data_IF_027106670632
#
_entry.id   IF_027106670632
#
_cell.length_a   1.000
_cell.length_b   1.000
_cell.length_c   1.000
_cell.angle_alpha   90.00
_cell.angle_beta   90.00
_cell.angle_gamma   90.00
#
_symmetry.space_group_name_H-M   'P 1'
#
loop_
_entity.id
_entity.type
_entity.pdbx_description
1 polymer ?
#
# COMPACT_ATOMS: atom_id res chain seq x y z
N UNK A 1 13.14 6.88 2.18
CA UNK A 1 14.59 6.18 2.33
C UNK A 1 15.96 7.31 1.74
N UNK A 2 15.33 7.86 0.88
CA UNK A 2 16.93 8.87 0.34
C UNK A 2 17.31 9.73 1.56
N UNK A 3 16.50 10.46 1.85
CA UNK A 3 17.17 10.94 3.31
C UNK A 3 18.06 10.26 3.91
N UNK A 4 17.41 9.03 5.10
CA UNK A 4 18.35 8.63 5.56
C UNK A 4 19.91 7.89 3.97
N UNK A 5 19.37 7.64 3.46
CA UNK A 5 20.89 7.79 2.74
C UNK A 5 22.13 8.43 2.65
N UNK A 6 21.24 9.92 2.45
CA UNK A 6 22.64 10.79 2.05
C UNK A 6 22.62 11.34 3.58
N UNK A 7 22.20 11.76 4.38
CA UNK A 7 22.48 11.59 6.07
C UNK A 7 23.38 10.63 6.72
N UNK A 8 23.61 9.29 6.53
CA UNK A 8 24.09 8.03 7.04
C UNK A 8 25.43 8.54 6.89
N UNK A 9 26.14 9.10 5.79
CA UNK A 9 27.32 9.07 5.61
C UNK A 9 28.32 10.01 6.83
N UNK A 10 27.03 10.63 7.70
CA UNK A 10 27.63 11.73 8.62
C UNK A 10 27.28 11.02 9.77
N UNK A 11 27.08 10.12 9.86
CA UNK A 11 26.20 9.59 11.17
C UNK A 11 27.36 8.39 12.05
N UNK A 12 28.09 8.82 12.83
CA UNK A 12 29.32 8.20 13.78
C UNK A 12 28.50 6.50 14.51
N UNK A 13 26.99 6.88 14.64
CA UNK A 13 26.41 5.72 15.82
C UNK A 13 25.15 5.58 15.15
N UNK A 14 24.73 4.40 15.37
CA UNK A 14 23.83 3.54 14.91
C UNK A 14 22.39 4.10 15.76
N UNK A 15 22.24 4.93 16.86
CA UNK A 15 21.73 5.69 18.03
C UNK A 15 21.21 6.92 17.03
N UNK A 16 22.00 7.68 16.07
CA UNK A 16 21.59 8.91 15.52
C UNK A 16 20.61 8.39 14.12
N UNK A 17 21.20 7.11 13.59
CA UNK A 17 20.22 7.05 12.74
C UNK A 17 19.33 6.59 13.28
N UNK A 18 18.84 5.65 13.89
CA UNK A 18 17.73 5.36 14.42
C UNK A 18 16.83 6.52 14.92
N UNK A 19 17.33 7.70 15.29
CA UNK A 19 16.62 9.18 15.95
C UNK A 19 15.82 9.51 13.94
N UNK A 20 16.69 9.77 12.95
CA UNK A 20 16.47 9.66 11.44
C UNK A 20 15.46 9.00 11.44
N UNK A 21 15.35 7.74 11.56
CA UNK A 21 14.28 6.46 11.14
C UNK A 21 13.06 6.76 11.97
N UNK A 22 13.02 7.31 12.67
CA UNK A 22 11.86 7.51 13.77
C UNK A 22 11.78 8.67 13.19
N UNK A 23 12.17 9.65 13.09
CA UNK A 23 11.26 10.65 12.23
C UNK A 23 11.12 10.51 10.76
N UNK A 24 11.30 9.80 10.21
CA UNK A 24 11.33 10.21 8.10
C UNK A 24 10.82 8.63 7.96
N UNK A 25 10.81 7.31 8.84
CA UNK A 25 10.66 5.90 8.80
C UNK A 25 10.56 5.10 9.89
N UNK A 26 9.77 5.16 10.10
CA UNK A 26 9.40 4.97 11.41
C UNK A 26 9.04 2.96 11.55
N UNK A 27 8.60 2.99 10.47
CA UNK A 27 8.36 1.53 10.02
C UNK A 27 9.62 0.50 9.85
N UNK A 28 10.37 1.29 9.48
CA UNK A 28 11.85 0.71 9.37
C UNK A 28 12.37 0.24 10.73
N UNK A 29 12.06 1.25 11.89
CA UNK A 29 12.84 1.11 13.08
C UNK A 29 12.87 -0.41 13.33
N UNK A 30 12.28 -1.46 13.37
CA UNK A 30 12.45 -3.07 13.97
C UNK A 30 13.38 -3.98 13.20
N UNK A 31 13.55 -3.36 11.84
CA UNK A 31 14.86 -3.79 10.56
C UNK A 31 16.07 -3.54 11.67
N UNK A 32 16.56 -1.94 11.93
CA UNK A 32 16.91 -1.16 12.20
C UNK A 32 17.31 -2.21 13.37
N UNK A 33 16.98 -2.33 14.21
CA UNK A 33 17.67 -2.77 15.52
C UNK A 33 17.32 -4.30 15.99
N UNK A 34 16.90 -5.08 14.57
CA UNK A 34 17.25 -6.52 14.16
C UNK A 34 18.77 -6.36 13.61
N UNK A 35 19.04 -5.13 12.92
CA UNK A 35 20.61 -5.44 12.36
C UNK A 35 21.26 -5.41 13.40
N UNK A 36 20.91 -4.09 13.93
CA UNK A 36 22.21 -3.81 15.37
C UNK A 36 21.93 -5.15 16.17
N UNK A 37 21.14 -5.93 16.62
CA UNK A 37 21.06 -6.91 17.50
C UNK A 37 22.20 -8.44 16.62
N UNK A 38 22.29 -8.37 15.15
CA UNK A 38 23.09 -9.20 15.15
C UNK A 38 24.80 -8.36 14.92
N UNK A 39 24.70 -7.20 15.56
CA UNK A 39 26.35 -7.04 16.36
C UNK A 39 26.82 -5.80 15.01
N UNK A 40 25.90 -5.45 13.99
CA UNK A 40 26.42 -4.44 13.16
C UNK A 40 26.53 -3.38 14.01
N UNK A 41 27.60 -2.49 13.75
CA UNK A 41 28.00 -1.18 14.89
C UNK A 41 27.65 -0.11 13.53
N UNK A 42 28.53 -0.70 11.98
CA UNK A 42 28.62 0.39 11.25
C UNK A 42 27.78 0.87 10.49
N UNK A 43 27.52 2.55 10.44
CA UNK A 43 26.22 3.12 10.04
C UNK A 43 25.86 3.02 8.37
N UNK A 44 26.85 2.38 7.65
CA UNK A 44 26.66 2.20 6.93
C UNK A 44 26.91 1.32 5.69
N UNK A 45 27.16 0.11 6.88
CA UNK A 45 26.86 -1.31 6.59
C UNK A 45 25.41 -1.77 7.22
N UNK A 46 24.87 -1.05 7.83
CA UNK A 46 23.76 -0.67 9.17
C UNK A 46 22.76 -0.36 7.57
N UNK A 47 22.69 0.14 7.58
CA UNK A 47 21.67 1.76 6.31
C UNK A 47 21.66 0.51 5.05
N UNK A 48 23.03 -0.37 4.52
CA UNK A 48 22.63 -0.80 3.43
C UNK A 48 22.42 -2.77 3.77
N UNK A 49 22.14 -2.64 4.75
CA UNK A 49 21.10 -3.54 5.43
C UNK A 49 19.87 -3.56 4.98
N UNK A 50 19.17 -2.41 6.00
CA UNK A 50 17.82 -2.03 6.40
C UNK A 50 17.64 -1.51 4.84
N UNK A 51 18.30 -1.21 3.65
CA UNK A 51 17.40 -0.90 2.13
C UNK A 51 17.51 -2.61 1.74
N UNK A 52 18.16 -3.81 1.97
CA UNK A 52 18.10 -4.94 1.19
C UNK A 52 16.88 -5.56 1.99
N UNK A 53 16.77 -5.25 3.62
CA UNK A 53 15.25 -5.99 3.97
C UNK A 53 14.36 -5.22 4.14
N UNK A 54 14.50 -4.08 3.62
CA UNK A 54 13.09 -3.22 2.78
C UNK A 54 12.46 -3.78 1.48
N UNK A 55 13.76 -4.00 0.85
CA UNK A 55 13.70 -4.14 -0.08
C UNK A 55 12.82 -5.59 -0.34
N UNK A 56 13.10 -6.65 0.58
CA UNK A 56 12.93 -7.96 0.45
C UNK A 56 11.67 -8.06 1.41
N UNK A 57 11.32 -7.27 2.28
CA UNK A 57 9.62 -6.76 2.49
C UNK A 57 8.87 -6.41 1.30
N UNK A 58 9.32 -5.44 0.76
CA UNK A 58 8.16 -5.23 -0.43
C UNK A 58 7.86 -6.27 -1.39
N UNK A 59 9.04 -7.15 -1.76
CA UNK A 59 8.54 -7.98 -2.67
C UNK A 59 7.98 -8.99 -2.36
N UNK A 60 7.99 -9.37 -0.63
CA UNK A 60 6.92 -10.08 0.13
C UNK A 60 5.71 -9.52 -0.35
N UNK A 61 5.73 -8.76 0.15
CA UNK A 61 4.38 -7.77 -0.02
C UNK A 61 3.83 -8.00 -1.30
N UNK A 62 4.10 -7.75 -2.61
CA UNK A 62 3.91 -7.52 -3.74
C UNK A 62 3.34 -9.31 -4.06
N UNK A 63 4.18 -10.35 -3.79
CA UNK A 63 4.62 -11.51 -4.11
C UNK A 63 2.85 -12.10 -3.14
N UNK A 64 2.85 -11.49 -1.79
CA UNK A 64 1.33 -11.55 -1.22
C UNK A 64 0.27 -11.09 -2.24
N UNK A 65 0.18 -10.30 -2.58
CA UNK A 65 -0.96 -9.06 -3.60
C UNK A 65 -0.96 -10.26 -4.84
N UNK A 66 -0.06 -10.21 -5.28
CA UNK A 66 -0.40 -11.30 -6.55
C UNK A 66 -0.57 -12.63 -6.17
N UNK A 67 -0.21 -13.71 -5.23
CA UNK A 67 -1.27 -14.92 -4.60
C UNK A 67 -2.57 -14.58 -4.06
N UNK A 68 -2.91 -13.39 -3.86
CA UNK A 68 -4.29 -13.06 -3.63
C UNK A 68 -5.42 -12.58 -4.85
N UNK A 69 -4.64 -12.11 -6.02
CA UNK A 69 -5.23 -11.91 -7.15
C UNK A 69 -5.44 -13.24 -7.95
N UNK A 70 -4.14 -14.10 -8.14
CA UNK A 70 -4.37 -15.92 -8.87
C UNK A 70 -5.26 -16.52 -8.11
N UNK A 71 -5.79 -16.48 -6.84
CA UNK A 71 -6.59 -17.10 -6.33
C UNK A 71 -8.22 -16.32 -6.32
N UNK A 72 -8.21 -14.97 -7.13
CA UNK A 72 -9.47 -14.16 -6.77
C UNK A 72 -10.30 -13.65 -5.46
N UNK A 73 -9.40 -13.50 -4.93
CA UNK A 73 -9.41 -13.04 -3.49
C UNK A 73 -8.88 -11.59 -3.14
N UNK A 74 -8.87 -11.02 -4.20
CA UNK A 74 -8.38 -9.70 -4.24
C UNK A 74 -8.82 -8.41 -5.37
N UNK A 75 -9.68 -7.66 -4.38
CA UNK A 75 -9.91 -6.76 -5.01
C UNK A 75 -9.12 -5.67 -5.70
N UNK A 76 -9.27 -4.81 -6.86
CA UNK A 76 -8.30 -3.57 -7.57
C UNK A 76 -8.94 -2.28 -7.46
N UNK A 77 -8.74 -1.66 -6.72
CA UNK A 77 -9.33 -0.20 -6.89
C UNK A 77 -8.14 0.74 -7.64
N UNK A 78 -9.03 1.25 -8.84
CA UNK A 78 -8.15 2.16 -9.26
C UNK A 78 -8.61 3.83 -9.62
N UNK A 79 -7.79 5.22 -9.07
CA UNK A 79 -6.13 4.67 -9.98
C UNK A 79 -5.44 3.67 -9.27
N UNK A 80 -4.40 3.27 -9.85
CA UNK A 80 -2.91 2.79 -9.37
C UNK A 80 -1.81 3.18 -10.74
N UNK A 81 -0.80 3.55 -9.91
CA UNK A 81 0.25 3.82 -10.98
C UNK A 81 0.52 3.09 -11.86
N UNK A 82 1.37 3.38 -12.75
CA UNK A 82 1.71 2.10 -13.87
C UNK A 82 2.48 0.64 -13.58
N UNK A 83 3.51 0.75 -12.71
CA UNK A 83 4.17 0.17 -12.01
C UNK A 83 3.31 -0.83 -11.10
N UNK A 84 2.31 -0.51 -10.80
CA UNK A 84 1.44 -1.57 -9.60
C UNK A 84 0.57 -1.95 -11.15
N UNK A 85 -0.42 -1.00 -11.50
CA UNK A 85 -1.68 -1.25 -12.58
C UNK A 85 -1.16 -2.38 -13.52
N UNK A 86 0.04 -2.14 -14.27
CA UNK A 86 0.52 -3.05 -15.29
C UNK A 86 0.33 -4.55 -14.91
N UNK A 87 1.33 -4.84 -13.99
CA UNK A 87 1.15 -6.19 -13.53
C UNK A 87 0.08 -6.73 -12.67
N UNK A 88 -0.60 -6.02 -12.18
CA UNK A 88 -1.89 -6.21 -11.50
C UNK A 88 -3.02 -6.59 -12.28
N UNK A 89 -3.31 -5.67 -13.20
CA UNK A 89 -4.22 -5.95 -14.25
C UNK A 89 -4.43 -7.44 -14.86
N UNK A 90 -2.57 -7.64 -15.58
CA UNK A 90 -2.54 -8.85 -16.14
C UNK A 90 -2.74 -9.95 -15.75
N UNK A 91 -3.06 -9.94 -14.40
CA UNK A 91 -3.11 -10.94 -13.54
C UNK A 91 -4.54 -11.17 -12.94
N UNK A 92 -5.39 -10.40 -12.91
CA UNK A 92 -6.48 -10.09 -11.98
C UNK A 92 -7.88 -10.33 -12.94
N UNK A 93 -9.00 -10.75 -11.92
CA UNK A 93 -9.85 -11.14 -13.11
C UNK A 93 -10.67 -9.93 -13.06
N UNK A 94 -11.65 -9.46 -14.34
CA UNK A 94 -11.62 -8.64 -14.50
C UNK A 94 -13.31 -7.75 -13.77
N UNK A 95 -13.81 -8.89 -13.40
CA UNK A 95 -15.19 -8.44 -12.27
C UNK A 95 -14.62 -8.16 -10.90
N UNK A 96 -13.71 -8.35 -10.81
CA UNK A 96 -12.70 -7.45 -9.51
C UNK A 96 -11.59 -6.14 -9.65
N UNK A 97 -12.30 -5.03 -10.49
CA UNK A 97 -11.49 -4.53 -11.05
C UNK A 97 -12.58 -3.22 -10.94
N UNK A 98 -12.10 -1.92 -10.36
CA UNK A 98 -13.39 -1.31 -9.97
C UNK A 98 -12.79 0.23 -10.30
N UNK A 99 -12.96 1.13 -10.84
CA UNK A 99 -12.69 2.57 -10.42
C UNK A 99 -13.28 3.48 -9.74
N UNK A 100 -12.49 3.79 -9.10
CA UNK A 100 -13.08 4.69 -7.79
C UNK A 100 -12.86 6.40 -8.15
N UNK A 101 -12.15 6.72 -9.45
CA UNK A 101 -12.00 7.98 -9.70
C UNK A 101 -12.79 8.45 -11.17
N UNK A 102 -13.82 9.00 -11.59
CA UNK A 102 -13.76 9.28 -12.93
C UNK A 102 -13.16 10.18 -13.46
N UNK A 103 -12.01 10.69 -12.84
CA UNK A 103 -11.07 11.70 -13.68
C UNK A 103 -9.29 10.42 -13.86
N UNK A 104 -9.45 9.17 -14.08
CA UNK A 104 -8.46 8.46 -14.48
C UNK A 104 -7.65 8.95 -15.34
N UNK A 105 -6.12 8.85 -14.40
CA UNK A 105 -4.79 9.41 -15.25
C UNK A 105 -4.95 8.80 -16.70
N UNK A 106 -4.38 9.63 -17.68
CA UNK A 106 -3.94 9.15 -19.28
C UNK A 106 -4.28 7.89 -19.41
N UNK A 107 -2.95 7.02 -18.55
CA UNK A 107 -2.40 5.19 -18.55
C UNK A 107 -3.62 4.34 -18.77
N UNK A 108 -4.67 4.60 -18.09
CA UNK A 108 -5.88 4.36 -17.54
C UNK A 108 -7.07 4.51 -18.19
N UNK A 109 -7.24 5.85 -19.08
CA UNK A 109 -8.46 6.48 -19.92
C UNK A 109 -9.06 5.37 -20.38
N UNK A 110 -8.38 4.53 -21.04
CA UNK A 110 -8.44 3.63 -21.81
C UNK A 110 -9.10 1.88 -21.42
N UNK A 111 -9.29 1.82 -19.58
CA UNK A 111 -9.81 1.26 -18.85
C UNK A 111 -11.48 0.70 -18.89
N UNK A 112 -11.90 -0.09 -19.20
CA UNK A 112 -13.33 -0.61 -19.40
C UNK A 112 -13.85 -1.05 -18.25
N UNK A 113 -13.50 -0.89 -16.87
CA UNK A 113 -13.81 -1.47 -16.05
C UNK A 113 -14.93 -1.00 -15.05
N UNK A 114 -15.61 -1.31 -14.36
CA UNK A 114 -16.90 -1.18 -13.96
C UNK A 114 -16.42 0.09 -12.74
N UNK A 115 -17.08 1.10 -12.64
CA UNK A 115 -17.01 2.44 -11.95
C UNK A 115 -17.91 1.90 -10.67
N UNK A 116 -17.46 1.98 -9.94
CA UNK A 116 -18.10 1.32 -8.48
C UNK A 116 -19.01 2.05 -8.05
N UNK A 117 -19.33 3.39 -8.38
CA UNK A 117 -20.25 4.27 -7.94
C UNK A 117 -21.83 4.17 -8.31
N UNK A 118 -21.80 3.14 -9.46
CA UNK A 118 -22.83 2.46 -10.37
C UNK A 118 -23.52 1.15 -9.91
N UNK A 119 -22.54 0.21 -9.27
CA UNK A 119 -22.77 -0.87 -8.88
C UNK A 119 -23.45 -0.64 -7.25
N UNK A 120 -24.85 -1.37 -8.23
CA UNK A 120 -25.86 -1.54 -6.77
C UNK A 120 -25.60 -2.25 -5.70
N UNK A 121 -25.54 -1.72 -4.75
CA UNK A 121 -25.12 -2.71 -3.55
C UNK A 121 -24.56 -4.61 -2.98
N UNK A 122 -26.43 -4.39 -3.69
CA UNK A 122 -26.59 -5.97 -3.51
C UNK A 122 -25.51 -6.94 -4.72
N UNK A 123 -25.16 -6.24 -6.00
CA UNK A 123 -24.32 -6.96 -6.80
C UNK A 123 -22.90 -6.65 -6.11
N UNK A 124 -22.69 -5.94 -5.37
CA UNK A 124 -21.13 -5.45 -4.81
C UNK A 124 -21.09 -6.51 -3.73
N UNK A 125 -22.09 -6.57 -2.74
CA UNK A 125 -22.19 -7.84 -2.27
C UNK A 125 -21.29 -9.40 -2.87
N UNK A 126 -22.34 -9.71 -3.73
CA UNK A 126 -22.26 -10.99 -4.18
C UNK A 126 -20.85 -11.05 -5.10
N UNK A 127 -20.48 -9.91 -5.36
CA UNK A 127 -18.70 -9.80 -5.95
C UNK A 127 -17.43 -9.99 -4.99
N UNK A 128 -18.14 -9.16 -3.96
CA UNK A 128 -17.07 -8.98 -2.49
C UNK A 128 -16.93 -10.87 -1.59
N UNK A 129 -17.93 -11.37 -1.83
CA UNK A 129 -18.08 -12.85 -1.09
C UNK A 129 -16.74 -13.52 -0.95
N UNK A 130 -16.07 -13.61 -0.48
CA UNK A 130 -14.61 -15.08 -0.35
C UNK A 130 -13.41 -13.32 -0.39
N UNK A 131 -13.64 -12.58 -0.55
CA UNK A 131 -12.51 -11.54 -0.26
C UNK A 131 -11.38 -11.21 0.79
N UNK A 132 -10.29 -11.05 0.59
CA UNK A 132 -9.26 -11.36 1.37
C UNK A 132 -8.64 -10.23 1.29
N UNK A 133 -8.46 -9.34 0.58
CA UNK A 133 -7.74 -8.54 0.05
C UNK A 133 -7.98 -7.45 -0.85
N UNK A 134 -7.72 -6.08 -1.03
CA UNK A 134 -7.78 -5.33 -1.66
C UNK A 134 -6.45 -4.14 -1.86
N UNK A 135 -6.35 -4.01 -3.19
CA UNK A 135 -5.51 -2.76 -3.29
C UNK A 135 -6.03 -1.54 -3.67
N UNK A 136 -5.29 -0.40 -3.55
CA UNK A 136 -5.68 0.98 -3.97
C UNK A 136 -4.79 1.99 -3.39
N UNK A 137 -4.94 3.00 -4.19
CA UNK A 137 -4.33 4.43 -4.10
C UNK A 137 -4.63 5.33 -2.06
N UNK A 138 -3.49 5.57 -1.51
CA UNK A 138 -4.02 6.69 -0.91
C UNK A 138 -2.84 7.20 0.13
N UNK A 139 -3.19 8.02 0.97
CA UNK A 139 -1.81 8.58 1.55
C UNK A 139 -1.73 8.84 2.95
N UNK A 140 -0.30 8.90 3.72
CA UNK A 140 -0.24 8.95 5.02
C UNK A 140 -0.11 10.40 5.58
N UNK A 141 -1.09 10.58 6.53
CA UNK A 141 -0.75 12.19 7.16
C UNK A 141 -0.78 12.34 8.30
N UNK A 142 0.01 12.82 9.22
CA UNK A 142 -0.55 12.47 10.54
C UNK A 142 -0.67 11.04 11.99
N UNK A 143 0.23 9.80 10.85
CA UNK A 143 0.04 8.67 11.00
C UNK A 143 -1.71 8.19 10.90
N UNK A 144 -2.24 8.59 10.13
CA UNK A 144 -3.53 8.37 9.75
C UNK A 144 -3.51 8.26 8.64
N UNK A 145 -4.31 7.22 7.92
CA UNK A 145 -4.24 6.73 5.94
C UNK A 145 -5.71 6.98 5.67
N UNK A 146 -5.23 7.70 4.64
CA UNK A 146 -6.47 8.26 3.97
C UNK A 146 -6.48 8.04 2.64
N UNK A 147 -7.84 7.65 2.37
CA UNK A 147 -8.43 6.95 1.09
C UNK A 147 -9.25 7.39 0.11
N UNK A 148 -10.03 7.10 -1.06
CA UNK A 148 -10.87 7.83 -1.73
C UNK A 148 -12.11 7.64 -0.93
N UNK A 149 -13.27 8.59 -0.78
CA UNK A 149 -14.18 8.06 -0.28
C UNK A 149 -15.38 7.13 -0.06
N UNK A 150 -15.64 6.79 -1.83
CA UNK A 150 -16.43 5.79 -2.42
C UNK A 150 -15.53 4.14 -1.62
N UNK A 151 -14.46 4.46 -1.59
CA UNK A 151 -13.36 3.22 -0.93
C UNK A 151 -13.66 2.66 0.16
N UNK A 152 -13.51 3.82 0.88
CA UNK A 152 -13.73 3.72 2.17
C UNK A 152 -15.40 2.70 2.75
N UNK A 153 -16.01 2.96 2.05
CA UNK A 153 -17.58 2.17 1.85
C UNK A 153 -17.41 0.73 1.98
N UNK A 154 -17.10 0.16 0.68
CA UNK A 154 -16.44 -1.12 0.49
C UNK A 154 -15.59 -1.47 1.70
N UNK A 155 -14.28 -1.37 1.62
CA UNK A 155 -13.21 -1.33 2.39
C UNK A 155 -14.39 -1.89 4.23
N UNK A 156 -15.24 -1.20 4.62
CA UNK A 156 -15.68 -1.31 5.39
C UNK A 156 -16.70 -2.36 5.85
N UNK A 157 -17.41 -2.56 4.62
CA UNK A 157 -17.67 -3.88 4.24
C UNK A 157 -16.89 -5.08 4.62
N UNK A 158 -15.88 -5.20 3.33
CA UNK A 158 -15.12 -6.25 3.73
C UNK A 158 -13.89 -6.84 5.06
N UNK A 159 -14.03 -5.72 5.66
CA UNK A 159 -13.95 -5.66 7.15
C UNK A 159 -14.54 -6.35 7.92
N UNK A 160 -16.27 -6.36 7.31
CA UNK A 160 -17.25 -7.29 8.17
C UNK A 160 -17.27 -8.73 7.58
N UNK A 161 -16.85 -8.98 6.82
CA UNK A 161 -16.89 -9.79 5.88
C UNK A 161 -15.52 -11.06 5.80
N UNK A 162 -14.52 -10.14 6.48
CA UNK A 162 -13.49 -10.97 7.10
C UNK A 162 -12.09 -10.70 5.92
N UNK A 163 -12.05 -9.51 5.51
CA UNK A 163 -11.07 -8.63 4.98
C UNK A 163 -9.86 -8.93 5.73
N UNK A 164 -8.39 -9.27 5.44
CA UNK A 164 -7.11 -9.65 5.95
C UNK A 164 -6.17 -8.85 5.80
N UNK A 165 -5.53 -8.14 4.37
CA UNK A 165 -4.73 -7.47 3.38
C UNK A 165 -5.16 -6.32 2.91
N UNK A 166 -5.39 -5.04 3.34
CA UNK A 166 -4.97 -4.05 2.92
C UNK A 166 -3.84 -3.57 2.03
N UNK A 167 -3.52 -3.42 0.78
CA UNK A 167 -2.34 -2.62 0.21
C UNK A 167 -2.82 -1.64 -0.21
N UNK A 168 -1.86 -0.40 -0.23
CA UNK A 168 -1.65 1.00 0.06
C UNK A 168 -0.62 1.45 -0.74
N UNK A 169 -1.08 2.00 -2.08
CA UNK A 169 0.14 2.32 -2.64
C UNK A 169 0.25 4.12 -2.28
N UNK A 170 1.22 4.55 -1.65
CA UNK A 170 0.84 5.57 -1.14
C UNK A 170 1.02 6.78 -2.02
N UNK A 171 0.45 8.28 -2.74
CA UNK A 171 0.66 8.86 -3.52
C UNK A 171 1.00 10.18 -2.66
N UNK A 172 1.97 11.09 -3.52
CA UNK A 172 3.02 11.95 -3.11
C UNK A 172 2.48 13.58 -3.51
N UNK A 173 1.04 13.31 -3.81
CA UNK A 173 0.19 13.87 -4.25
C UNK A 173 -1.40 14.07 -4.11
N UNK A 174 -2.13 14.70 -3.45
CA UNK A 174 -3.72 14.71 -3.24
C UNK A 174 -4.31 15.09 -4.81
N UNK A 175 -5.10 14.62 -5.41
CA UNK A 175 -5.23 15.09 -6.58
C UNK A 175 -6.47 15.80 -6.08
N UNK A 176 -6.60 16.88 -6.47
CA UNK A 176 -7.77 18.12 -5.93
C UNK A 176 -9.20 18.22 -6.23
N UNK A 177 -9.31 17.26 -7.08
CA UNK A 177 -10.86 16.63 -7.65
C UNK A 177 -11.36 15.48 -6.71
N UNK A 178 -10.58 15.23 -6.14
CA UNK A 178 -10.83 13.70 -5.26
C UNK A 178 -11.06 13.70 -4.20
N UNK A 179 -12.38 13.50 -3.50
CA UNK A 179 -12.34 13.66 -2.05
C UNK A 179 -11.76 12.11 -1.70
N UNK A 180 -11.11 12.95 0.67
CA UNK A 180 -10.36 11.87 0.81
C UNK A 180 -10.94 11.59 2.07
N UNK A 181 -10.68 10.45 2.60
CA UNK A 181 -11.66 10.38 4.26
C UNK A 181 -10.24 9.41 5.09
N UNK A 182 -10.40 9.00 6.18
CA UNK A 182 -9.90 8.47 7.14
C UNK A 182 -9.91 7.34 6.56
N UNK A 183 -9.25 6.11 6.52
CA UNK A 183 -9.63 4.61 6.54
C UNK A 183 -9.89 4.54 7.82
N UNK A 184 -11.26 3.56 8.02
CA UNK A 184 -11.12 2.72 9.72
C UNK A 184 -11.30 1.46 9.06
N UNK A 185 -9.98 0.83 9.80
CA UNK A 185 -9.60 -0.76 9.30
C UNK A 185 -10.57 -1.80 10.35
N UNK A 186 -10.99 -1.14 11.27
CA UNK A 186 -11.20 -2.43 12.79
C UNK A 186 -10.19 -3.10 13.04
N UNK A 187 -8.79 -2.49 12.60
CA UNK A 187 -7.90 -3.57 13.39
C UNK A 187 -7.55 -4.68 11.71
N UNK A 188 -7.60 -4.22 10.58
CA UNK A 188 -7.61 -5.11 9.53
C UNK A 188 -5.93 -4.87 9.54
N UNK A 189 -5.03 -5.95 8.93
CA UNK A 189 -3.43 -5.41 8.28
C UNK A 189 -3.30 -4.29 7.21
N UNK A 190 -2.59 -3.32 7.33
CA UNK A 190 -2.22 -2.52 6.23
C UNK A 190 -0.65 -2.59 5.70
N UNK A 191 -1.06 -2.97 4.66
CA UNK A 191 0.96 -3.39 4.04
C UNK A 191 0.62 -1.84 3.13
N UNK A 192 1.79 -1.49 3.67
CA UNK A 192 1.98 0.15 2.39
C UNK A 192 2.87 -0.30 1.58
N UNK A 193 2.82 -0.46 0.39
CA UNK A 193 3.76 -0.37 -0.70
C UNK A 193 4.56 0.66 -1.23
N UNK A 194 5.70 0.82 -0.66
CA UNK A 194 6.78 1.78 -0.97
C UNK A 194 7.36 1.28 -2.80
N UNK A 195 7.57 2.14 -3.60
CA UNK A 195 7.99 2.17 -5.05
C UNK A 195 9.31 1.44 -5.24
#
# INVERSE_FOLDING_TARGET
METIMEMSGEMPLISDLKGVIEEHAKECLSLINKIEEEGITDTQVAVNLLLIDEAIKNLTIRRNLFMRLIERKAIILLPLPPHLSDPTLTIAHNDLVFIVDRNLPPHLRHAHYKNMDFIPPSDLDKLTEGIEAIVLEGYVENKMIYIRQNASNLIYQLCLSGLKDIFIHSIPHIPPHSRFVELNTRGVSINIMTV
#
